data_IF_715300055322
#
_entry.id   IF_715300055322
#
_cell.length_a   1.000
_cell.length_b   1.000
_cell.length_c   1.000
_cell.angle_alpha   90.00
_cell.angle_beta   90.00
_cell.angle_gamma   90.00
#
_symmetry.space_group_name_H-M   'P 1'
#
loop_
_entity.id
_entity.type
_entity.pdbx_description
1 polymer ?
#
# COMPACT_ATOMS: atom_id res chain seq x y z
N UNK A 1 1.64 28.29 -2.79
CA UNK A 1 1.99 27.24 -4.27
C UNK A 1 3.63 27.63 -4.66
N UNK A 2 3.29 28.74 -4.95
CA UNK A 2 5.19 29.10 -5.39
C UNK A 2 6.26 28.49 -4.91
N UNK A 3 6.26 28.43 -3.07
CA UNK A 3 7.11 27.15 -2.18
C UNK A 3 7.63 25.75 -2.87
N UNK A 4 5.61 25.60 -3.13
CA UNK A 4 5.65 24.00 -3.28
C UNK A 4 6.22 23.80 -4.57
N UNK A 5 6.05 24.57 -5.81
CA UNK A 5 6.73 24.46 -7.14
C UNK A 5 8.37 24.08 -7.06
N UNK A 6 8.64 25.45 -6.20
CA UNK A 6 10.13 25.20 -6.20
C UNK A 6 10.71 23.99 -5.44
N UNK A 7 10.24 23.52 -4.46
CA UNK A 7 10.17 22.08 -3.56
C UNK A 7 10.84 20.99 -4.73
N UNK A 8 9.10 21.22 -5.33
CA UNK A 8 9.24 19.86 -6.22
C UNK A 8 10.08 20.01 -7.50
N UNK A 9 10.40 21.12 -8.17
CA UNK A 9 11.43 21.45 -9.01
C UNK A 9 12.76 21.05 -8.85
N UNK A 10 13.46 21.37 -7.46
CA UNK A 10 14.43 21.13 -6.66
C UNK A 10 14.71 19.88 -6.47
N UNK A 11 13.65 18.47 -6.08
CA UNK A 11 13.90 17.85 -4.96
C UNK A 11 14.46 16.97 -6.36
N UNK A 12 15.52 15.40 -5.56
CA UNK A 12 15.31 14.53 -6.89
C UNK A 12 14.83 13.58 -7.14
N UNK A 13 14.46 13.57 -8.50
CA UNK A 13 13.99 13.26 -9.20
C UNK A 13 13.67 10.66 -9.40
N UNK A 14 12.80 10.68 -9.29
CA UNK A 14 12.62 9.21 -9.15
C UNK A 14 11.16 8.93 -9.97
N UNK A 15 11.34 8.01 -10.45
CA UNK A 15 10.03 7.56 -11.15
C UNK A 15 8.95 6.26 -10.34
N UNK A 16 9.72 5.99 -9.06
CA UNK A 16 9.31 4.56 -8.55
C UNK A 16 8.05 4.19 -7.87
N UNK A 17 7.28 5.82 -8.06
CA UNK A 17 5.83 5.41 -7.57
C UNK A 17 5.16 5.42 -9.29
N UNK A 18 5.44 5.63 -10.35
CA UNK A 18 4.77 6.03 -11.61
C UNK A 18 5.12 4.35 -11.76
N UNK A 19 6.33 3.44 -11.68
CA UNK A 19 6.52 2.31 -12.12
C UNK A 19 5.75 1.51 -11.42
N UNK A 20 5.54 1.91 -9.92
CA UNK A 20 4.47 0.65 -9.22
C UNK A 20 3.35 1.03 -9.50
N UNK A 21 3.03 1.80 -9.95
CA UNK A 21 1.50 2.43 -10.65
C UNK A 21 1.34 1.25 -11.62
N UNK A 22 2.28 1.46 -12.89
CA UNK A 22 2.16 0.32 -13.90
C UNK A 22 2.20 -0.77 -13.70
N UNK A 23 2.86 -1.59 -12.74
CA UNK A 23 3.32 -2.80 -12.28
C UNK A 23 1.54 -3.40 -11.79
N UNK A 24 0.89 -2.05 -11.23
CA UNK A 24 -0.70 -2.64 -10.31
C UNK A 24 -1.77 -2.89 -11.35
N UNK A 25 -1.03 -1.69 -12.50
CA UNK A 25 -2.12 -1.65 -13.40
C UNK A 25 -2.56 -3.05 -14.74
N UNK A 26 -0.80 -3.39 -15.21
CA UNK A 26 -0.75 -4.70 -15.98
C UNK A 26 -0.58 -5.72 -15.03
N UNK A 27 -0.30 -6.50 -13.77
CA UNK A 27 -1.40 -6.91 -12.92
C UNK A 27 -2.65 -7.33 -13.00
N UNK A 28 -3.57 -6.04 -12.63
CA UNK A 28 -5.20 -5.89 -12.93
C UNK A 28 -5.38 -6.31 -14.25
N UNK A 29 -4.59 -5.88 -15.16
CA UNK A 29 -5.35 -6.07 -16.43
C UNK A 29 -5.29 -8.03 -17.16
N UNK A 30 -3.89 -8.46 -16.18
CA UNK A 30 -3.58 -9.87 -16.51
C UNK A 30 -4.37 -10.52 -15.35
N UNK A 31 -4.66 -10.52 -14.20
CA UNK A 31 -5.23 -11.37 -13.33
C UNK A 31 -7.03 -10.90 -13.51
N UNK A 32 -7.56 -10.29 -14.33
CA UNK A 32 -8.77 -9.60 -14.23
C UNK A 32 -9.32 -9.26 -12.87
N UNK A 33 -10.92 -9.79 -12.81
CA UNK A 33 -11.39 -8.89 -12.20
C UNK A 33 -11.71 -9.66 -10.46
N UNK A 34 -10.39 -9.24 -9.30
CA UNK A 34 -10.51 -10.22 -8.15
C UNK A 34 -11.38 -9.83 -7.07
N UNK A 35 -12.02 -9.94 -5.93
CA UNK A 35 -12.77 -9.25 -5.03
C UNK A 35 -11.65 -9.24 -3.77
N UNK A 36 -12.40 -7.82 -3.38
CA UNK A 36 -11.59 -7.17 -2.66
C UNK A 36 -11.75 -7.61 -1.13
N UNK A 37 -10.52 -8.23 -0.29
CA UNK A 37 -10.55 -8.83 0.77
C UNK A 37 -11.87 -8.64 2.24
N UNK A 38 -12.58 -9.20 2.47
CA UNK A 38 -14.02 -8.81 3.33
C UNK A 38 -13.50 -7.60 4.55
N UNK A 39 -12.03 -8.02 5.35
CA UNK A 39 -11.97 -7.45 5.79
C UNK A 39 -11.85 -5.40 5.77
N UNK A 40 -11.54 -5.50 4.62
CA UNK A 40 -10.84 -4.15 3.65
C UNK A 40 -12.63 -3.42 3.17
N UNK A 41 -13.96 -4.03 2.96
CA UNK A 41 -15.22 -3.74 2.63
C UNK A 41 -15.72 -2.93 3.72
N UNK A 42 -16.42 -2.06 2.96
CA UNK A 42 -17.70 -0.99 3.71
C UNK A 42 -18.15 -2.04 4.72
N UNK A 43 -18.24 -1.40 5.60
CA UNK A 43 -18.93 -1.73 6.89
C UNK A 43 -20.31 -0.87 7.54
N UNK A 44 -19.97 0.35 6.75
CA UNK A 44 -20.91 1.62 7.17
C UNK A 44 -22.41 1.49 7.06
N UNK A 45 -22.58 0.88 5.93
CA UNK A 45 -24.13 0.64 5.58
C UNK A 45 -24.80 -0.53 5.99
N UNK A 46 -26.62 -0.65 5.86
CA UNK A 46 -27.62 -1.87 6.30
C UNK A 46 -27.36 -2.77 5.61
N UNK A 47 -26.87 -4.00 6.35
CA UNK A 47 -27.24 -5.38 5.64
C UNK A 47 -25.01 -5.46 5.44
N UNK A 48 -24.62 -4.79 5.49
CA UNK A 48 -23.20 -4.84 5.58
C UNK A 48 -22.41 -6.28 7.03
N UNK A 49 -22.90 -6.51 7.53
CA UNK A 49 -22.91 -6.99 8.54
C UNK A 49 -23.20 -8.64 7.94
N UNK A 50 -23.94 -8.79 7.48
CA UNK A 50 -24.81 -10.60 6.55
C UNK A 50 -23.68 -10.79 5.49
N UNK A 51 -23.08 -9.77 4.86
CA UNK A 51 -22.64 -9.87 3.85
C UNK A 51 -21.20 -10.49 4.30
N UNK A 52 -20.19 -10.26 5.50
CA UNK A 52 -19.30 -10.48 6.31
C UNK A 52 -18.26 -9.24 6.30
N UNK A 53 -18.91 -8.06 5.61
CA UNK A 53 -17.53 -6.61 5.57
C UNK A 53 -17.18 -6.25 6.46
N UNK A 54 -16.01 -5.62 6.52
CA UNK A 54 -15.60 -5.36 7.32
C UNK A 54 -15.24 -5.87 8.60
N UNK A 55 -15.41 -7.22 8.63
CA UNK A 55 -15.45 -8.02 9.91
C UNK A 55 -13.75 -8.33 10.04
N UNK A 56 -13.59 -8.65 11.32
CA UNK A 56 -11.88 -8.90 11.20
C UNK A 56 -10.92 -7.61 11.03
N UNK A 57 -11.28 -6.23 10.41
CA UNK A 57 -10.57 -5.47 10.10
C UNK A 57 -9.87 -4.64 11.46
N UNK A 58 -8.21 -4.70 11.15
CA UNK A 58 -7.42 -4.45 12.32
C UNK A 58 -7.13 -2.66 11.65
N UNK A 59 -7.96 -2.16 13.12
CA UNK A 59 -7.17 -0.63 12.73
C UNK A 59 -5.97 -0.18 12.88
N UNK A 60 -5.56 0.30 12.12
CA UNK A 60 -3.44 0.63 12.23
C UNK A 60 -3.51 1.62 13.56
N UNK A 61 -4.50 2.61 13.93
CA UNK A 61 -3.89 4.06 14.83
C UNK A 61 -4.29 2.84 15.90
N UNK A 62 -4.61 1.87 16.30
CA UNK A 62 -5.22 1.15 17.80
C UNK A 62 -3.79 0.47 18.05
N UNK A 63 -2.25 0.11 17.45
CA UNK A 63 -1.38 -0.74 17.48
C UNK A 63 -0.15 0.58 17.19
N UNK A 64 0.74 -0.07 18.43
CA UNK A 64 1.80 0.85 17.97
C UNK A 64 2.58 1.44 16.35
N UNK A 65 3.30 2.21 16.73
CA UNK A 65 3.90 2.71 15.20
C UNK A 65 2.48 3.32 14.45
N UNK A 66 1.15 3.03 14.75
CA UNK A 66 -0.05 3.24 13.55
C UNK A 66 0.28 2.36 12.47
N UNK A 67 0.51 0.31 13.04
CA UNK A 67 0.97 -0.50 12.33
C UNK A 67 0.54 -1.75 12.83
N UNK A 68 -0.11 -2.57 11.73
CA UNK A 68 -0.16 -3.69 12.16
C UNK A 68 -0.28 -4.80 11.15
N UNK A 69 -0.03 -5.99 11.39
CA UNK A 69 -0.23 -7.06 9.95
C UNK A 69 -1.24 -7.71 9.83
N UNK A 70 -1.49 -6.87 8.45
CA UNK A 70 -2.78 -7.23 7.74
C UNK A 70 -3.00 -7.30 6.29
N UNK A 71 -3.17 -8.60 5.67
CA UNK A 71 -3.35 -8.49 4.21
C UNK A 71 -4.12 -7.34 3.31
N UNK A 72 -4.19 -6.55 2.09
CA UNK A 72 -4.59 -5.81 1.83
C UNK A 72 -5.00 -6.29 0.58
N UNK A 73 -3.90 -6.89 0.13
CA UNK A 73 -4.22 -7.56 -1.68
C UNK A 73 -5.10 -8.50 -2.22
N UNK A 74 -6.32 -9.29 -2.69
CA UNK A 74 -6.72 -10.21 -2.85
C UNK A 74 -6.11 -11.50 -3.03
N UNK A 75 -6.26 -12.26 -2.59
CA UNK A 75 -5.61 -13.93 -2.08
C UNK A 75 -4.83 -14.22 -3.10
N UNK A 76 -4.92 -14.48 -4.48
CA UNK A 76 -4.44 -14.79 -5.67
C UNK A 76 -3.18 -14.15 -5.67
N UNK A 77 -3.14 -12.55 -5.48
CA UNK A 77 -1.97 -11.66 -6.13
C UNK A 77 -1.14 -11.13 -4.31
N UNK A 78 -1.75 -11.77 -3.03
CA UNK A 78 -1.63 -11.43 -2.14
C UNK A 78 -0.01 -11.35 -1.65
N UNK A 79 0.68 -12.05 -2.24
CA UNK A 79 2.60 -12.09 -2.60
C UNK A 79 3.06 -10.81 -3.35
N UNK A 80 2.30 -10.27 -4.45
CA UNK A 80 2.72 -9.38 -5.22
C UNK A 80 3.13 -8.16 -4.18
N UNK A 81 4.36 -7.64 -5.23
CA UNK A 81 4.88 -6.20 -5.09
C UNK A 81 5.38 -5.45 -5.52
N UNK A 82 4.35 -4.26 -6.02
CA UNK A 82 4.66 -3.45 -6.42
C UNK A 82 5.77 -1.89 -6.36
N UNK A 83 5.78 -1.68 -5.42
CA UNK A 83 6.62 -0.60 -5.27
C UNK A 83 8.19 -0.76 -4.89
N UNK A 84 8.99 -0.40 -5.22
CA UNK A 84 10.64 -0.70 -5.02
C UNK A 84 10.93 0.73 -5.21
N UNK A 85 11.29 1.12 -3.89
CA UNK A 85 12.12 2.34 -4.02
C UNK A 85 13.85 2.57 -4.46
N UNK A 86 14.52 3.11 -4.79
CA UNK A 86 15.21 3.32 -5.89
C UNK A 86 16.72 4.33 -4.79
N UNK A 87 17.87 3.79 -4.94
CA UNK A 87 18.70 4.46 -4.44
C UNK A 87 19.20 6.11 -4.82
N UNK A 88 18.48 7.09 -4.92
CA UNK A 88 18.20 8.26 -6.11
C UNK A 88 18.38 9.42 -4.90
N UNK A 89 18.72 9.35 -3.49
CA UNK A 89 18.62 10.29 -2.24
C UNK A 89 18.47 9.98 -1.29
N UNK A 90 18.28 11.14 -0.45
CA UNK A 90 17.88 11.15 0.80
C UNK A 90 16.28 10.56 0.91
N UNK A 91 15.59 10.81 0.28
CA UNK A 91 14.30 10.38 0.14
C UNK A 91 13.73 9.31 -0.06
N UNK A 92 14.61 8.83 -1.19
CA UNK A 92 14.07 7.68 -1.84
C UNK A 92 14.49 6.61 -0.53
N UNK A 93 16.08 6.78 -0.39
CA UNK A 93 16.50 5.98 0.95
C UNK A 93 15.85 5.82 2.20
N UNK A 94 15.11 6.97 2.59
CA UNK A 94 14.35 7.21 3.73
C UNK A 94 13.17 5.66 3.51
N UNK A 95 12.65 5.94 2.81
CA UNK A 95 11.35 4.80 2.24
C UNK A 95 11.77 3.74 1.56
N UNK A 96 12.92 3.09 1.26
CA UNK A 96 13.75 1.94 1.26
C UNK A 96 13.58 1.47 2.82
N UNK A 97 14.19 1.88 3.91
CA UNK A 97 14.68 1.84 5.17
C UNK A 97 13.16 1.53 5.77
N UNK A 98 12.07 2.36 5.46
CA UNK A 98 11.04 2.29 5.43
C UNK A 98 10.22 1.24 5.51
N UNK A 99 10.00 0.86 4.04
CA UNK A 99 9.63 -0.32 3.89
C UNK A 99 10.18 -1.65 4.27
N UNK A 100 11.93 -1.92 4.70
CA UNK A 100 12.32 -2.64 4.68
C UNK A 100 11.82 -3.08 6.32
N UNK A 101 12.12 -2.04 7.07
CA UNK A 101 11.16 -2.46 8.62
C UNK A 101 9.97 -2.61 8.67
N UNK A 102 9.05 -2.62 8.07
CA UNK A 102 7.86 -3.01 7.41
C UNK A 102 8.08 -4.37 7.25
N UNK A 103 8.86 -5.31 6.22
CA UNK A 103 8.58 -6.14 5.81
C UNK A 103 9.34 -7.17 6.96
N UNK A 104 10.27 -6.94 7.49
CA UNK A 104 10.70 -7.68 8.74
C UNK A 104 9.56 -7.88 9.85
N UNK A 105 8.62 -6.77 9.95
CA UNK A 105 7.54 -6.94 10.88
C UNK A 105 6.77 -7.69 10.33
N UNK A 106 6.77 -7.79 9.17
CA UNK A 106 5.16 -8.49 8.12
C UNK A 106 6.16 -10.04 8.18
N UNK A 107 7.35 -10.48 8.33
CA UNK A 107 7.79 -11.87 8.63
C UNK A 107 7.45 -12.49 9.98
N UNK A 108 7.62 -11.69 10.80
CA UNK A 108 7.37 -12.13 12.24
C UNK A 108 6.12 -12.82 12.58
#
# INVERSE_FOLDING_TARGET
IANVVIDLALSPKSNSAYVAMDKALADHKTSGHLPIPRHLRDGHYSGSKELGNAQDYLYPHNYPGNWVKQDYLPEKIRNHHYFQAEDTGKYERALAQRKEAIDRLRKI
#
